data_IF_609380460170
#
_entry.id   IF_609380460170
#
_cell.length_a   1.000
_cell.length_b   1.000
_cell.length_c   1.000
_cell.angle_alpha   90.00
_cell.angle_beta   90.00
_cell.angle_gamma   90.00
#
_symmetry.space_group_name_H-M   'P 1'
#
loop_
_entity.id
_entity.type
_entity.pdbx_description
1 polymer ?
#
# COMPACT_ATOMS: atom_id res chain seq x y z
N UNK A 1 -9.76 11.68 0.59
CA UNK A 1 -10.39 10.68 -0.25
C UNK A 1 -8.62 10.45 -0.82
N UNK A 2 -8.64 8.85 -0.68
CA UNK A 2 -7.14 8.74 -1.62
C UNK A 2 -7.34 7.95 -2.82
N UNK A 3 -6.52 7.88 -3.63
CA UNK A 3 -6.84 7.16 -4.61
C UNK A 3 -6.51 5.66 -5.22
N UNK A 4 -7.41 4.87 -5.99
CA UNK A 4 -6.80 3.64 -6.33
C UNK A 4 -5.93 3.02 -6.23
N UNK A 5 -4.57 3.81 -7.04
CA UNK A 5 -2.92 3.91 -6.49
C UNK A 5 -2.64 3.87 -5.23
N UNK A 6 -3.19 5.00 -4.65
CA UNK A 6 -2.53 4.79 -3.26
C UNK A 6 -3.17 3.53 -2.56
N UNK A 7 -4.29 3.46 -2.14
CA UNK A 7 -4.96 2.36 -1.65
C UNK A 7 -3.79 0.95 -2.22
N UNK A 8 -4.11 0.65 -3.45
CA UNK A 8 -2.78 -0.39 -3.86
C UNK A 8 -1.55 -0.34 -3.28
N UNK A 9 -1.02 0.83 -3.07
CA UNK A 9 0.41 1.15 -2.53
C UNK A 9 0.34 0.67 -0.80
N UNK A 10 -0.47 1.69 -0.59
CA UNK A 10 -0.80 0.97 1.23
C UNK A 10 -0.91 -0.54 1.23
N UNK A 11 -1.39 -1.57 0.58
CA UNK A 11 -1.92 -2.81 0.30
C UNK A 11 -0.35 -3.38 0.27
N UNK A 12 0.40 -3.12 -0.57
CA UNK A 12 1.63 -3.71 -0.64
C UNK A 12 2.40 -2.79 0.32
N UNK A 13 2.54 -1.64 0.73
CA UNK A 13 3.70 -1.68 2.20
C UNK A 13 2.83 -2.24 3.51
N UNK A 14 1.58 -2.54 3.20
CA UNK A 14 1.34 -3.41 4.77
C UNK A 14 1.82 -4.82 4.47
N UNK A 15 1.69 -5.37 3.40
CA UNK A 15 2.07 -6.75 3.13
C UNK A 15 3.44 -6.74 3.42
N UNK A 16 4.58 -5.64 3.30
CA UNK A 16 5.63 -5.66 3.55
C UNK A 16 5.99 -5.35 5.16
N UNK A 17 5.41 -5.02 5.61
CA UNK A 17 5.65 -4.70 6.96
C UNK A 17 5.15 -5.90 7.81
N UNK A 18 4.10 -6.69 7.15
CA UNK A 18 3.64 -8.26 8.24
C UNK A 18 4.46 -8.54 7.44
N UNK A 19 4.89 -9.10 6.55
CA UNK A 19 6.42 -10.18 6.09
C UNK A 19 7.59 -10.41 6.72
N UNK A 20 7.86 -9.04 7.14
CA UNK A 20 9.14 -8.36 7.78
C UNK A 20 9.19 -8.43 9.53
N UNK A 21 8.42 -7.65 9.95
CA UNK A 21 7.80 -7.26 11.55
C UNK A 21 6.51 -7.55 11.96
N UNK A 22 6.12 -8.30 10.92
CA UNK A 22 4.78 -9.36 11.74
C UNK A 22 3.36 -8.08 11.52
N UNK A 23 2.74 -9.12 11.86
CA UNK A 23 0.77 -8.15 11.87
C UNK A 23 0.79 -7.55 12.94
N UNK A 24 1.49 -7.66 14.06
CA UNK A 24 0.99 -7.37 15.30
C UNK A 24 1.92 -5.87 15.14
N UNK A 25 2.67 -5.67 14.46
CA UNK A 25 3.08 -4.36 14.75
C UNK A 25 2.52 -2.93 14.00
N UNK A 26 2.84 -1.83 15.01
CA UNK A 26 1.69 -0.40 14.92
C UNK A 26 1.97 0.07 13.38
N UNK A 27 3.28 -0.22 12.87
CA UNK A 27 2.94 0.48 11.37
C UNK A 27 2.38 -0.02 10.51
N UNK A 28 2.35 -1.52 10.46
CA UNK A 28 1.57 -2.69 9.70
C UNK A 28 0.15 -2.25 9.75
N UNK A 29 -0.27 -2.28 10.91
CA UNK A 29 -1.47 -1.82 11.11
C UNK A 29 -2.04 -0.76 10.71
N UNK A 30 -1.23 0.15 10.34
CA UNK A 30 -1.45 2.01 10.25
C UNK A 30 -1.51 1.60 8.65
N UNK A 31 -0.75 0.61 8.16
CA UNK A 31 -0.43 0.63 6.54
C UNK A 31 -1.89 0.37 6.20
N UNK A 32 -2.56 -0.96 6.72
CA UNK A 32 -3.95 -1.72 6.65
C UNK A 32 -4.70 -0.78 6.79
N UNK A 33 -5.01 0.08 7.61
CA UNK A 33 -5.83 0.92 8.24
C UNK A 33 -5.82 2.30 6.79
N UNK A 34 -4.79 2.89 6.16
CA UNK A 34 -4.33 3.18 5.41
C UNK A 34 -5.14 2.96 3.94
N UNK A 35 -4.82 1.74 3.50
CA UNK A 35 -5.44 1.15 2.28
C UNK A 35 -6.37 1.03 2.33
N UNK A 36 -7.71 1.17 3.43
CA UNK A 36 -9.13 1.32 3.71
C UNK A 36 -9.46 2.62 3.44
N UNK A 37 -8.65 3.50 3.49
CA UNK A 37 -9.14 4.87 3.13
C UNK A 37 -9.09 5.76 4.42
N UNK A 38 -8.93 5.43 5.29
CA UNK A 38 -8.75 6.49 6.96
C UNK A 38 -7.28 7.22 6.54
N UNK A 39 -7.61 8.75 6.33
CA UNK A 39 -7.21 9.70 6.04
C UNK A 39 -6.14 9.83 7.27
N UNK A 40 -6.10 9.65 8.61
CA UNK A 40 -5.17 10.33 9.51
C UNK A 40 -4.45 8.80 9.19
N UNK A 41 -5.17 7.42 9.21
CA UNK A 41 -3.82 6.32 9.08
C UNK A 41 -2.69 6.33 7.61
N UNK A 42 -3.31 7.45 7.04
CA UNK A 42 -2.17 7.73 5.74
C UNK A 42 -0.83 8.34 6.43
N UNK A 43 -1.86 9.60 7.88
CA UNK A 43 -0.18 10.47 8.25
C UNK A 43 0.45 10.08 8.97
N UNK A 44 0.02 8.78 10.01
CA UNK A 44 -0.02 8.34 10.85
C UNK A 44 1.42 6.94 10.40
N UNK A 45 0.90 6.43 9.15
CA UNK A 45 1.87 4.99 8.39
C UNK A 45 2.85 6.14 7.90
N UNK A 46 3.26 7.48 6.95
CA UNK A 46 4.14 7.80 7.14
C UNK A 46 5.02 8.47 8.05
N UNK A 47 4.57 8.43 9.24
CA UNK A 47 5.06 9.10 10.66
C UNK A 47 5.77 7.67 11.03
N UNK A 48 5.05 6.47 11.26
CA UNK A 48 5.69 5.33 11.66
C UNK A 48 6.54 5.09 10.70
N UNK A 49 6.60 5.04 9.28
CA UNK A 49 7.75 4.29 8.31
C UNK A 49 8.56 5.03 8.37
N UNK A 50 8.86 6.34 8.45
CA UNK A 50 9.84 7.17 8.84
C UNK A 50 10.63 7.03 9.84
N UNK A 51 10.11 6.53 11.17
CA UNK A 51 10.90 6.24 12.28
C UNK A 51 11.24 4.85 12.47
N UNK A 52 10.91 4.27 11.72
CA UNK A 52 11.38 3.07 11.10
C UNK A 52 13.30 3.23 11.19
N UNK A 53 13.79 1.96 11.70
CA UNK A 53 15.57 2.06 11.05
C UNK A 53 15.32 1.91 9.61
N UNK A 54 16.70 3.31 9.20
CA UNK A 54 17.07 3.15 7.79
C UNK A 54 16.79 2.04 7.00
N UNK A 55 18.06 0.35 7.59
CA UNK A 55 17.91 -0.42 6.86
C UNK A 55 16.30 -1.34 6.51
N UNK A 56 15.77 -1.12 8.00
CA UNK A 56 14.31 -2.08 7.67
C UNK A 56 13.00 -0.90 7.10
N UNK A 57 13.17 0.56 6.66
CA UNK A 57 12.79 0.91 5.93
C UNK A 57 12.72 0.63 3.98
N UNK A 58 13.99 0.57 3.86
CA UNK A 58 14.60 0.39 2.58
C UNK A 58 13.87 -0.65 2.26
N UNK A 59 13.67 -1.86 3.13
CA UNK A 59 13.84 -3.26 2.59
C UNK A 59 12.19 -3.21 2.76
N UNK A 60 11.71 -2.71 3.41
CA UNK A 60 9.97 -2.70 3.60
C UNK A 60 9.70 -1.86 1.89
N UNK A 61 10.11 -0.82 1.54
CA UNK A 61 9.88 -0.10 0.87
C UNK A 61 10.16 -0.94 -0.61
N UNK A 62 11.60 -1.44 -0.62
CA UNK A 62 12.07 -2.05 -1.69
C UNK A 62 11.12 -3.78 -1.96
N UNK A 63 10.91 -4.29 -0.99
CA UNK A 63 9.67 -5.13 -0.95
C UNK A 63 8.40 -4.61 -1.43
N UNK A 64 7.91 -3.82 -0.74
CA UNK A 64 6.16 -3.00 -1.24
C UNK A 64 6.45 -2.71 -2.68
N UNK A 65 7.68 -2.18 -3.10
CA UNK A 65 8.06 -1.92 -5.04
C UNK A 65 7.94 -3.00 -5.52
N UNK A 66 8.23 -4.53 -5.29
CA UNK A 66 8.86 -5.26 -6.06
C UNK A 66 6.96 -6.05 -6.17
N UNK A 67 6.63 -5.80 -5.42
CA UNK A 67 4.90 -6.22 -5.04
C UNK A 67 4.48 -5.87 -5.96
N UNK A 68 4.14 -3.87 -6.37
CA UNK A 68 3.93 -3.20 -6.97
C UNK A 68 3.93 -3.85 -8.47
N UNK A 69 5.42 -4.08 -8.99
CA UNK A 69 5.26 -4.63 -9.97
C UNK A 69 5.03 -5.87 -10.77
N UNK A 70 4.71 -6.82 -9.06
CA UNK A 70 4.57 -7.81 -9.56
C UNK A 70 3.05 -8.48 -9.79
N UNK A 71 2.03 -7.17 -9.39
CA UNK A 71 1.08 -7.08 -9.13
C UNK A 71 0.34 -7.02 -11.33
N UNK A 72 0.41 -7.37 -11.74
CA UNK A 72 -0.08 -7.78 -13.18
C UNK A 72 -1.43 -7.01 -13.20
N UNK A 73 -2.36 -7.36 -12.34
CA UNK A 73 -3.78 -7.02 -12.63
C UNK A 73 -3.87 -5.10 -12.63
N UNK A 74 -2.57 -4.57 -11.92
CA UNK A 74 -2.36 -3.20 -11.67
C UNK A 74 -2.36 -2.44 -13.50
N UNK A 75 -1.58 -3.49 -14.25
CA UNK A 75 -0.66 -3.24 -15.30
C UNK A 75 -2.69 -3.41 -16.20
N UNK A 76 -2.80 -4.24 -16.24
CA UNK A 76 -4.26 -4.28 -17.10
C UNK A 76 -5.23 -3.23 -17.06
N UNK A 77 -5.43 -2.66 -15.74
CA UNK A 77 -6.53 -1.95 -15.45
C UNK A 77 -6.23 0.07 -15.84
N UNK A 78 -4.75 -0.20 -16.76
CA UNK A 78 -4.48 1.18 -17.09
C UNK A 78 -4.46 0.97 -18.52
N UNK A 79 -4.98 -0.45 -19.19
CA UNK A 79 -4.86 -0.37 -20.56
C UNK A 79 -6.41 0.08 -21.30
N UNK A 80 -6.20 1.00 -22.27
CA UNK A 80 -7.72 1.91 -22.76
C UNK A 80 -8.00 0.36 -23.06
N UNK A 81 -9.66 -0.11 -22.79
CA UNK A 81 -10.71 -1.14 -22.94
C UNK A 81 -10.53 -2.00 -21.56
N UNK A 82 -9.76 -1.83 -20.87
CA UNK A 82 -10.20 -2.49 -19.38
C UNK A 82 -11.45 -2.17 -18.71
N UNK A 83 -12.21 -3.40 -18.42
CA UNK A 83 -13.57 -2.91 -18.08
C UNK A 83 -13.56 -2.06 -16.68
N UNK A 84 -13.76 -0.77 -17.13
CA UNK A 84 -14.14 -0.08 -15.82
C UNK A 84 -15.10 -0.22 -15.44
N UNK A 85 -15.33 -0.59 -13.79
CA UNK A 85 -16.80 -0.53 -13.29
C UNK A 85 -17.72 0.39 -13.75
N UNK A 86 -18.81 -0.38 -13.91
CA UNK A 86 -19.99 0.22 -14.25
C UNK A 86 -20.36 1.80 -14.35
N UNK A 87 -20.31 2.40 -15.73
CA UNK A 87 -21.69 3.41 -15.66
C UNK A 87 -23.01 3.02 -15.33
N UNK A 88 -23.29 4.06 -14.49
CA UNK A 88 -24.86 4.01 -14.30
C UNK A 88 -25.44 4.94 -15.43
N UNK A 89 -26.74 3.83 -15.77
CA UNK A 89 -27.91 4.85 -16.65
C UNK A 89 -28.30 5.54 -16.06
#
# INVERSE_FOLDING_TARGET
MITPPESRFFAALAAALVARLGDEHACAKLAAAAASGDPAAVAETQRALAALPEAERDAVLAEAHRRLREDVAAIWDFLPGAPSQTRPN
#
